data_IF_070104904142
#
_entry.id   IF_070104904142
#
_cell.length_a   1.000
_cell.length_b   1.000
_cell.length_c   1.000
_cell.angle_alpha   90.00
_cell.angle_beta   90.00
_cell.angle_gamma   90.00
#
_symmetry.space_group_name_H-M   'P 1'
#
loop_
_entity.id
_entity.type
_entity.pdbx_description
1 polymer ?
#
# COMPACT_ATOMS: atom_id res chain seq x y z
N UNK A 1 15.82 -4.20 -20.39
CA UNK A 1 14.99 -4.87 -20.95
C UNK A 1 13.81 -4.28 -21.45
N UNK A 2 13.59 -3.64 -22.07
CA UNK A 2 12.37 -3.37 -22.98
C UNK A 2 10.96 -3.87 -22.72
N UNK A 3 10.11 -3.15 -21.94
CA UNK A 3 8.83 -3.38 -21.82
C UNK A 3 7.99 -4.64 -22.90
N UNK A 4 8.35 -4.35 -24.19
CA UNK A 4 8.31 -5.42 -25.65
C UNK A 4 7.68 -6.67 -25.48
N UNK A 5 9.10 -7.18 -24.19
CA UNK A 5 9.16 -8.68 -24.00
C UNK A 5 8.08 -9.29 -22.97
N UNK A 6 8.08 -8.41 -22.05
CA UNK A 6 7.06 -8.33 -21.00
C UNK A 6 5.52 -8.28 -21.27
N UNK A 7 5.52 -7.38 -22.36
CA UNK A 7 4.13 -7.58 -22.82
C UNK A 7 3.66 -8.45 -23.44
N UNK A 8 4.48 -9.58 -24.47
CA UNK A 8 4.38 -10.42 -25.02
C UNK A 8 3.99 -11.79 -24.05
N UNK A 9 3.74 -11.83 -22.96
CA UNK A 9 2.76 -12.79 -21.96
C UNK A 9 1.33 -12.13 -21.89
N UNK A 10 1.01 -11.66 -22.31
CA UNK A 10 -0.47 -10.73 -22.38
C UNK A 10 -1.13 -10.59 -23.69
N UNK A 11 -2.00 -10.72 -23.42
CA UNK A 11 -3.32 -11.05 -24.57
C UNK A 11 -2.61 -9.52 -25.64
N UNK A 12 -2.89 -9.93 -27.10
CA UNK A 12 -2.57 -8.41 -27.76
C UNK A 12 -3.33 -7.28 -27.86
N UNK A 13 -4.65 -7.33 -27.10
CA UNK A 13 -6.00 -6.38 -27.07
C UNK A 13 -5.04 -5.65 -25.80
N UNK A 14 -4.67 -6.43 -24.73
CA UNK A 14 -3.43 -5.70 -23.33
C UNK A 14 -2.65 -4.94 -23.65
N UNK A 15 -1.73 -5.11 -24.71
CA UNK A 15 -0.24 -4.65 -25.03
C UNK A 15 -0.57 -3.09 -24.64
N UNK A 16 -1.14 -2.57 -25.52
CA UNK A 16 -1.30 -1.10 -25.92
C UNK A 16 -1.24 -0.27 -24.68
N UNK A 17 -2.57 -1.03 -23.50
CA UNK A 17 -2.86 -0.16 -21.88
C UNK A 17 -1.73 -0.76 -21.05
N UNK A 18 -1.13 -1.69 -20.98
CA UNK A 18 0.08 -1.81 -20.12
C UNK A 18 1.21 -1.52 -20.60
N UNK A 19 1.33 -1.36 -21.88
CA UNK A 19 3.07 0.04 -22.34
C UNK A 19 2.31 1.37 -21.64
N UNK A 20 0.99 2.07 -21.87
CA UNK A 20 0.53 3.13 -21.29
C UNK A 20 0.85 2.89 -19.91
N UNK A 21 0.22 2.02 -18.96
CA UNK A 21 0.20 2.24 -17.59
C UNK A 21 1.96 2.20 -17.01
N UNK A 22 3.33 1.41 -17.72
CA UNK A 22 4.40 0.86 -17.45
C UNK A 22 4.91 2.48 -17.45
N UNK A 23 4.72 3.56 -18.93
CA UNK A 23 5.12 4.76 -19.14
C UNK A 23 4.47 5.67 -18.46
N UNK A 24 3.35 5.58 -17.47
CA UNK A 24 2.91 6.36 -16.61
C UNK A 24 3.50 6.04 -15.37
N UNK A 25 3.29 4.92 -15.31
CA UNK A 25 4.64 4.96 -13.57
C UNK A 25 5.95 5.58 -13.84
N UNK A 26 6.66 5.44 -14.97
CA UNK A 26 8.30 6.45 -14.97
C UNK A 26 7.72 7.57 -14.90
N UNK A 27 7.00 8.06 -15.75
CA UNK A 27 6.60 9.79 -15.73
C UNK A 27 6.16 9.97 -14.64
N UNK A 28 5.53 9.29 -13.92
CA UNK A 28 4.74 9.72 -12.07
C UNK A 28 5.65 9.70 -11.39
N UNK A 29 7.18 8.31 -11.21
CA UNK A 29 7.65 8.45 -9.77
C UNK A 29 8.79 9.05 -10.09
N UNK A 30 9.12 9.21 -11.85
CA UNK A 30 10.35 10.07 -11.88
C UNK A 30 11.67 8.82 -12.66
N UNK A 31 12.43 9.33 -13.69
CA UNK A 31 13.49 8.73 -14.39
C UNK A 31 14.01 7.49 -13.04
N UNK A 32 14.11 8.08 -11.86
CA UNK A 32 15.34 7.49 -10.89
C UNK A 32 14.60 6.09 -10.57
N UNK A 33 13.38 6.28 -10.75
CA UNK A 33 12.99 4.87 -10.68
C UNK A 33 11.90 4.10 -11.13
N UNK A 34 12.96 4.43 -12.46
CA UNK A 34 12.37 3.31 -13.61
C UNK A 34 13.02 2.00 -14.05
N UNK A 35 14.24 1.83 -13.19
CA UNK A 35 14.65 -0.04 -12.86
C UNK A 35 13.32 -0.68 -12.03
N UNK A 36 13.06 0.10 -11.05
CA UNK A 36 11.56 -0.79 -9.92
C UNK A 36 10.50 -0.68 -10.46
N UNK A 37 10.44 -0.37 -11.43
CA UNK A 37 8.97 -0.13 -12.34
C UNK A 37 9.45 -1.68 -13.41
N UNK A 38 10.60 -1.37 -14.07
CA UNK A 38 10.99 -2.35 -14.78
C UNK A 38 10.82 -3.76 -14.23
N UNK A 39 11.86 -3.58 -13.10
CA UNK A 39 11.35 -5.27 -12.19
C UNK A 39 10.18 -5.26 -12.03
N UNK A 40 9.65 -5.05 -11.37
CA UNK A 40 7.87 -4.66 -10.88
C UNK A 40 6.69 -5.49 -12.46
N UNK A 41 7.32 -5.14 -13.45
CA UNK A 41 6.85 -5.57 -14.75
C UNK A 41 7.08 -6.58 -15.15
N UNK A 42 8.35 -6.95 -15.18
CA UNK A 42 8.66 -8.05 -15.50
C UNK A 42 8.67 -9.36 -14.50
N UNK A 43 8.54 -9.08 -12.70
CA UNK A 43 8.96 -10.29 -11.97
C UNK A 43 7.61 -10.47 -11.71
N UNK A 44 6.44 -9.80 -11.37
CA UNK A 44 5.17 -9.59 -11.21
C UNK A 44 4.25 -9.77 -12.20
N UNK A 45 3.75 -11.40 -11.97
CA UNK A 45 2.60 -11.88 -12.82
C UNK A 45 1.30 -10.96 -12.62
N UNK A 46 0.48 -10.38 -13.84
CA UNK A 46 -0.67 -10.00 -13.59
C UNK A 46 -1.38 -10.80 -14.18
N UNK A 47 -2.26 -11.21 -13.40
CA UNK A 47 -3.67 -12.25 -13.51
C UNK A 47 -4.98 -11.13 -13.29
N UNK A 48 -5.49 -11.03 -15.14
CA UNK A 48 -6.87 -10.48 -14.81
C UNK A 48 -8.39 -11.84 -15.51
N UNK A 49 -9.57 -11.46 -15.29
CA UNK A 49 -10.60 -12.12 -14.74
C UNK A 49 -10.61 -13.07 -14.75
N UNK A 50 -9.71 -12.98 -13.33
CA UNK A 50 -10.17 -14.69 -12.50
C UNK A 50 -9.84 -14.30 -10.85
N UNK A 51 -10.52 -15.29 -10.33
CA UNK A 51 -11.06 -15.13 -8.57
C UNK A 51 -9.80 -15.04 -7.78
N UNK A 52 -9.17 -14.00 -7.01
CA UNK A 52 -8.09 -13.77 -6.48
C UNK A 52 -7.75 -15.28 -5.58
N UNK A 53 -9.21 -15.41 -4.76
CA UNK A 53 -8.98 -16.95 -4.02
C UNK A 53 -8.10 -18.21 -4.82
N UNK A 54 -9.07 -18.33 -5.89
CA UNK A 54 -8.92 -19.58 -6.55
C UNK A 54 -7.05 -19.26 -7.49
N UNK A 55 -6.89 -18.30 -7.86
CA UNK A 55 -5.30 -17.95 -7.78
C UNK A 55 -4.50 -18.22 -6.93
N UNK A 56 -4.74 -17.67 -5.90
CA UNK A 56 -4.16 -17.62 -4.54
C UNK A 56 -3.75 -19.26 -4.06
N UNK A 57 -4.75 -19.95 -4.21
CA UNK A 57 -4.81 -21.34 -4.23
C UNK A 57 -3.95 -22.14 -5.00
N UNK A 58 -4.66 -21.84 -6.30
CA UNK A 58 -3.34 -22.40 -7.35
C UNK A 58 -2.14 -22.53 -7.35
N UNK A 59 -1.45 -20.96 -6.96
CA UNK A 59 -0.48 -20.43 -6.85
C UNK A 59 1.02 -21.08 -5.33
N UNK A 60 0.06 -21.94 -4.46
CA UNK A 60 0.33 -21.87 -3.31
C UNK A 60 0.98 -21.20 -2.33
N UNK A 61 0.31 -19.42 -2.61
CA UNK A 61 0.32 -18.13 -2.10
C UNK A 61 -0.74 -17.97 -0.96
N UNK A 62 -1.92 -18.60 -0.64
CA UNK A 62 -2.56 -18.16 0.74
C UNK A 62 -1.67 -18.88 1.71
N UNK A 63 -1.89 -17.44 3.03
CA UNK A 63 -1.51 -17.75 4.25
C UNK A 63 -2.72 -18.45 4.83
N UNK A 64 -2.52 -19.55 5.45
CA UNK A 64 -3.67 -20.14 6.04
C UNK A 64 -4.30 -19.71 7.30
N UNK A 65 -3.49 -18.51 7.72
CA UNK A 65 -3.95 -17.28 8.97
C UNK A 65 -3.40 -15.83 8.45
N UNK A 66 -3.50 -15.67 7.10
CA UNK A 66 -3.36 -14.53 6.84
C UNK A 66 -4.69 -13.95 7.45
N UNK A 67 -4.57 -12.59 8.06
CA UNK A 67 -5.74 -11.40 8.79
C UNK A 67 -6.64 -11.67 7.52
N UNK A 68 -6.60 -11.45 5.87
CA UNK A 68 -7.70 -10.96 4.95
C UNK A 68 -8.08 -12.43 4.75
N UNK A 69 -9.81 -13.01 5.37
CA UNK A 69 -10.14 -14.52 5.07
C UNK A 69 -10.41 -14.99 4.53
N UNK A 70 -10.34 -16.29 3.71
CA UNK A 70 -10.84 -16.39 2.43
C UNK A 70 -12.45 -16.03 1.74
N UNK A 71 -13.03 -15.73 2.58
CA UNK A 71 -14.12 -14.98 2.26
C UNK A 71 -13.78 -13.59 1.85
N UNK A 72 -13.24 -12.77 2.32
CA UNK A 72 -12.79 -11.80 1.65
C UNK A 72 -11.90 -11.57 0.60
N UNK A 73 -11.24 -12.44 0.36
CA UNK A 73 -10.27 -12.89 -0.95
C UNK A 73 -11.41 -13.03 -2.33
N UNK A 74 -12.41 -13.86 -1.78
CA UNK A 74 -13.69 -13.96 -2.83
C UNK A 74 -14.17 -13.02 -3.53
N UNK A 75 -14.21 -12.37 -2.41
CA UNK A 75 -14.87 -10.73 -2.78
C UNK A 75 -13.71 -10.09 -3.25
N UNK A 76 -12.98 -9.77 -3.31
CA UNK A 76 -11.69 -8.97 -3.26
C UNK A 76 -11.89 -8.65 -4.92
N UNK A 77 -12.20 -7.60 -5.64
CA UNK A 77 -11.82 -6.83 -6.84
C UNK A 77 -10.54 -7.19 -7.24
N UNK A 78 -9.00 -7.00 -6.79
CA UNK A 78 -7.78 -7.40 -6.78
C UNK A 78 -7.16 -7.33 -5.72
N UNK A 79 -6.36 -7.97 -6.01
CA UNK A 79 -4.73 -7.76 -4.57
C UNK A 79 -3.32 -7.88 -5.28
N UNK A 80 -2.66 -7.40 -4.69
CA UNK A 80 -1.33 -7.45 -4.90
C UNK A 80 -0.92 -8.48 -3.26
N UNK A 81 -0.13 -9.84 -3.88
CA UNK A 81 0.33 -10.61 -2.50
C UNK A 81 1.21 -10.98 -3.16
N UNK A 82 2.47 -11.24 -1.73
CA UNK A 82 3.32 -11.81 -2.08
C UNK A 82 3.95 -13.16 -1.18
N UNK A 83 4.73 -13.83 -1.22
CA UNK A 83 4.93 -15.08 -0.61
C UNK A 83 6.40 -15.31 -0.32
N UNK A 84 7.30 -15.41 0.43
CA UNK A 84 8.55 -15.82 0.44
C UNK A 84 8.80 -17.31 0.73
N UNK A 85 9.45 -17.50 -0.07
CA UNK A 85 9.94 -19.05 0.18
C UNK A 85 11.16 -19.62 1.23
N UNK A 86 10.79 -19.92 2.15
CA UNK A 86 11.71 -19.44 3.40
C UNK A 86 12.48 -21.08 3.53
N UNK A 87 14.00 -21.28 3.97
CA UNK A 87 14.45 -22.01 4.12
C UNK A 87 15.08 -22.30 5.52
N UNK A 88 15.49 -23.52 6.69
CA UNK A 88 16.06 -23.48 8.04
C UNK A 88 17.04 -23.85 7.43
N UNK A 89 18.48 -23.85 8.40
CA UNK A 89 19.87 -24.63 7.89
C UNK A 89 20.04 -25.60 9.24
N UNK A 90 19.20 -25.51 9.87
CA UNK A 90 19.57 -26.00 11.39
C UNK A 90 19.61 -24.54 12.37
N UNK A 91 20.27 -23.41 11.77
CA UNK A 91 20.26 -22.01 12.97
C UNK A 91 20.01 -20.93 12.23
N UNK A 92 20.46 -20.71 11.20
CA UNK A 92 19.51 -19.63 10.38
C UNK A 92 18.07 -20.04 9.48
N UNK A 93 17.40 -18.67 9.54
CA UNK A 93 16.41 -18.54 8.32
C UNK A 93 17.09 -17.73 7.29
N UNK A 94 16.10 -18.17 6.29
CA UNK A 94 16.89 -17.52 4.84
C UNK A 94 15.90 -17.49 3.83
N UNK A 95 15.38 -16.34 3.25
CA UNK A 95 14.53 -16.01 1.90
C UNK A 95 15.24 -16.68 0.65
N UNK A 96 14.85 -17.52 -0.37
CA UNK A 96 15.22 -18.54 -0.95
C UNK A 96 14.90 -17.51 -2.54
N UNK A 97 13.29 -17.54 -2.34
CA UNK A 97 12.51 -16.74 -3.44
C UNK A 97 11.91 -15.84 -2.72
N UNK A 98 11.12 -14.92 -3.63
CA UNK A 98 9.93 -14.56 -3.38
C UNK A 98 9.12 -14.16 -4.54
N UNK A 99 7.59 -15.27 -4.42
CA UNK A 99 6.99 -15.33 -5.42
C UNK A 99 5.64 -13.84 -5.08
N UNK A 100 5.36 -13.88 -6.19
CA UNK A 100 4.61 -12.34 -6.12
C UNK A 100 3.62 -12.29 -7.28
N UNK A 101 3.01 -11.64 -7.21
CA UNK A 101 1.46 -11.33 -8.34
C UNK A 101 0.60 -10.50 -7.93
N UNK A 102 -0.20 -9.77 -9.10
CA UNK A 102 -1.07 -9.04 -8.89
C UNK A 102 -2.20 -10.10 -9.39
N UNK A 103 -3.21 -9.70 -8.80
CA UNK A 103 -4.38 -10.73 -9.34
C UNK A 103 -5.96 -9.42 -9.04
N UNK A 104 -6.61 -9.75 -10.57
CA UNK A 104 -8.05 -8.43 -10.48
C UNK A 104 -9.07 -9.35 -11.19
N UNK A 105 -10.17 -9.35 -10.41
CA UNK A 105 -11.07 -10.03 -10.80
C UNK A 105 -11.79 -9.93 -12.06
N UNK A 106 -11.79 -9.06 -12.24
CA UNK A 106 -13.22 -8.65 -13.21
C UNK A 106 -12.85 -7.17 -13.97
N UNK A 107 -11.20 -7.40 -14.79
CA UNK A 107 -10.75 -6.35 -15.58
C UNK A 107 -11.52 -6.22 -16.70
N UNK A 108 -11.48 -5.12 -17.20
CA UNK A 108 -11.88 -4.20 -18.71
C UNK A 108 -11.05 -3.30 -19.36
N UNK A 109 -10.08 -3.12 -19.91
CA UNK A 109 -9.25 -1.99 -20.05
C UNK A 109 -10.54 -0.74 -20.84
N UNK A 110 -11.55 -0.88 -20.88
CA UNK A 110 -12.46 0.14 -21.04
C UNK A 110 -13.10 0.27 -19.65
N UNK A 111 -12.97 -0.05 -18.49
CA UNK A 111 -14.05 0.07 -17.51
C UNK A 111 -12.60 0.82 -16.42
N UNK A 112 -13.14 2.53 -16.05
CA UNK A 112 -12.72 3.09 -15.25
C UNK A 112 -11.87 2.71 -13.89
N UNK A 113 -13.26 1.93 -13.40
CA UNK A 113 -12.92 1.05 -11.86
C UNK A 113 -12.33 0.18 -11.57
N UNK A 114 -12.11 -0.87 -13.05
CA UNK A 114 -11.36 -1.92 -13.19
C UNK A 114 -9.96 -1.52 -13.24
N UNK A 115 -9.66 -0.45 -14.15
CA UNK A 115 -7.99 -0.32 -14.44
C UNK A 115 -7.49 0.57 -12.72
N UNK A 116 -8.48 1.58 -12.11
CA UNK A 116 -8.23 1.76 -10.75
C UNK A 116 -7.81 1.03 -10.00
N UNK A 117 -8.92 0.00 -9.68
CA UNK A 117 -8.22 -1.55 -9.03
C UNK A 117 -7.07 -2.07 -9.44
N UNK A 118 -6.73 -1.87 -10.78
CA UNK A 118 -5.16 -2.57 -10.92
C UNK A 118 -4.23 -1.91 -10.67
N UNK A 119 -4.34 -0.28 -10.69
CA UNK A 119 -3.46 0.56 -10.69
C UNK A 119 -3.24 0.82 -9.22
N UNK A 120 -4.35 0.73 -8.28
CA UNK A 120 -4.11 0.97 -7.11
C UNK A 120 -3.25 -0.60 -6.80
N UNK A 121 -3.70 -1.49 -7.13
CA UNK A 121 -2.70 -3.19 -6.61
C UNK A 121 -1.21 -3.18 -7.22
N UNK A 122 -0.89 -1.93 -8.06
CA UNK A 122 0.53 -1.72 -9.02
C UNK A 122 0.73 -0.80 -8.08
N UNK A 123 -0.19 0.07 -7.54
CA UNK A 123 1.03 1.10 -6.46
C UNK A 123 1.57 -0.01 -4.90
N UNK A 124 0.76 -0.80 -4.53
CA UNK A 124 1.18 -2.04 -3.52
C UNK A 124 2.69 -2.65 -3.89
N UNK A 125 2.48 -3.29 -5.14
CA UNK A 125 3.47 -3.89 -5.93
C UNK A 125 4.64 -3.06 -5.77
N UNK A 126 4.56 -1.66 -6.18
CA UNK A 126 5.92 -1.23 -6.39
C UNK A 126 6.35 -0.73 -5.02
N UNK A 127 5.07 -0.19 -4.34
CA UNK A 127 6.03 0.19 -3.20
C UNK A 127 6.21 -1.06 -1.92
N UNK A 128 5.87 -2.67 -2.42
CA UNK A 128 6.59 -3.33 -1.79
C UNK A 128 8.21 -4.07 -1.98
N UNK A 129 8.08 -4.09 -3.70
CA UNK A 129 8.98 -4.61 -4.30
C UNK A 129 10.61 -4.55 -3.81
N UNK A 130 11.14 -3.14 -3.36
CA UNK A 130 12.26 -3.31 -2.51
C UNK A 130 12.32 -3.27 -0.93
N UNK A 131 13.25 -4.44 -0.43
CA UNK A 131 13.07 -4.54 0.79
C UNK A 131 11.84 -4.77 1.62
N UNK A 132 11.06 -5.57 0.73
CA UNK A 132 9.69 -6.55 1.21
C UNK A 132 10.07 -7.04 2.14
N UNK A 133 10.78 -7.98 1.88
CA UNK A 133 10.79 -9.27 3.53
C UNK A 133 12.80 -8.78 4.28
N UNK A 134 12.51 -9.06 5.32
CA UNK A 134 13.62 -9.17 6.13
C UNK A 134 13.58 -10.32 7.31
N UNK A 135 14.75 -11.25 7.92
CA UNK A 135 14.46 -12.07 8.99
C UNK A 135 15.44 -11.42 9.56
N UNK A 136 14.80 -10.97 11.28
CA UNK A 136 15.35 -10.44 12.58
C UNK A 136 15.17 -11.90 13.30
N UNK A 137 16.36 -12.58 13.44
CA UNK A 137 16.43 -13.82 14.20
C UNK A 137 15.54 -14.49 13.72
N UNK A 138 14.64 -14.87 14.74
CA UNK A 138 12.96 -15.92 14.27
C UNK A 138 11.61 -15.05 13.70
N UNK A 139 12.16 -13.74 13.83
CA UNK A 139 10.69 -13.20 13.22
C UNK A 139 11.06 -12.68 11.89
N UNK A 140 10.13 -13.17 10.74
CA UNK A 140 10.17 -12.38 9.11
C UNK A 140 9.15 -10.90 9.32
N UNK A 141 9.97 -10.20 8.97
CA UNK A 141 9.02 -8.74 8.42
C UNK A 141 9.15 -8.42 7.04
N UNK A 142 7.65 -8.36 6.73
CA UNK A 142 6.84 -8.04 5.27
C UNK A 142 6.87 -6.22 5.73
N UNK A 143 7.40 -5.54 4.58
CA UNK A 143 7.04 -4.36 4.36
C UNK A 143 6.62 -3.85 3.05
N UNK A 144 4.88 -3.38 2.80
CA UNK A 144 4.85 -2.74 1.52
C UNK A 144 4.26 -1.46 1.47
N UNK A 145 5.47 -0.16 1.59
CA UNK A 145 5.40 0.97 1.73
C UNK A 145 5.63 0.88 3.12
N UNK A 146 4.40 1.67 4.15
CA UNK A 146 4.77 1.79 5.59
C UNK A 146 4.10 0.61 6.47
N UNK A 147 3.37 0.22 5.82
CA UNK A 147 2.38 -1.22 6.38
C UNK A 147 3.80 -2.11 6.68
N UNK A 148 4.01 -2.59 7.90
CA UNK A 148 4.69 -3.41 8.97
C UNK A 148 4.19 -5.03 9.02
N UNK A 149 4.01 -5.62 8.23
CA UNK A 149 3.53 -7.36 8.97
C UNK A 149 4.82 -8.12 9.20
N UNK A 150 4.66 -8.71 10.83
CA UNK A 150 5.51 -9.44 11.68
C UNK A 150 4.61 -10.59 11.49
N UNK A 151 5.97 -11.59 11.49
CA UNK A 151 5.74 -13.16 11.50
C UNK A 151 6.83 -14.07 12.06
N UNK A 152 6.11 -14.53 13.33
CA UNK A 152 7.02 -16.06 14.02
C UNK A 152 7.43 -17.43 13.16
N UNK A 153 8.67 -17.26 12.90
CA UNK A 153 8.89 -18.41 12.11
C UNK A 153 9.12 -19.51 13.33
N UNK A 154 8.60 -20.55 12.54
CA UNK A 154 8.81 -21.76 13.39
C UNK A 154 9.15 -23.20 12.44
N UNK A 155 10.09 -24.00 13.09
CA UNK A 155 10.54 -25.62 12.16
C UNK A 155 9.35 -26.70 12.64
N UNK A 156 8.43 -26.90 11.61
CA UNK A 156 7.45 -28.07 11.86
C UNK A 156 7.60 -29.17 10.87
N UNK A 157 7.39 -30.41 11.19
CA UNK A 157 7.55 -31.27 10.02
C UNK A 157 8.92 -31.03 9.00
N UNK A 158 9.57 -30.23 8.70
CA UNK A 158 10.62 -29.77 8.47
C UNK A 158 10.23 -29.03 7.54
N UNK A 159 9.15 -28.20 7.87
CA UNK A 159 8.73 -26.95 6.97
C UNK A 159 9.29 -25.44 7.62
N UNK A 160 9.02 -24.35 7.16
CA UNK A 160 9.33 -23.40 7.80
C UNK A 160 7.72 -23.38 8.18
N UNK A 161 7.34 -23.05 9.49
CA UNK A 161 5.90 -22.30 9.43
C UNK A 161 6.04 -20.78 9.82
N UNK A 162 4.58 -20.01 8.99
CA UNK A 162 5.05 -18.84 9.61
C UNK A 162 3.47 -18.23 10.40
N UNK A 163 3.51 -17.75 11.71
CA UNK A 163 2.35 -17.44 12.50
C UNK A 163 2.80 -16.02 13.10
N UNK A 164 1.36 -15.44 12.43
CA UNK A 164 1.32 -13.75 12.32
C UNK A 164 1.19 -13.26 13.66
N UNK A 165 1.87 -12.45 13.63
CA UNK A 165 1.93 -11.10 15.05
C UNK A 165 1.13 -10.49 14.93
N UNK A 166 1.60 -9.47 14.49
CA UNK A 166 0.87 -7.84 13.99
C UNK A 166 1.35 -7.34 12.95
N UNK A 167 0.24 -6.38 13.05
CA UNK A 167 0.40 -5.66 11.50
C UNK A 167 -0.05 -4.25 11.95
N UNK A 168 0.81 -3.25 11.10
CA UNK A 168 0.19 -2.07 11.84
C UNK A 168 0.92 -0.59 10.38
N UNK A 169 -0.01 0.45 10.55
CA UNK A 169 0.70 1.66 9.80
C UNK A 169 -0.44 1.42 8.39
N UNK A 170 -1.44 0.36 8.37
CA UNK A 170 -2.42 0.01 7.21
C UNK A 170 -3.07 1.30 6.77
N UNK A 171 -3.39 2.29 7.94
CA UNK A 171 -4.37 3.27 7.45
C UNK A 171 -3.79 4.30 6.49
N UNK A 172 -2.15 4.90 7.48
CA UNK A 172 -2.00 5.59 6.34
C UNK A 172 -0.94 5.40 4.75
N UNK A 173 -0.65 3.89 4.56
CA UNK A 173 -0.61 3.41 3.72
C UNK A 173 -1.28 3.36 2.55
N UNK A 174 -2.59 2.68 2.86
CA UNK A 174 -3.87 2.69 2.12
C UNK A 174 -4.48 4.31 1.71
N UNK A 175 -4.12 5.04 2.79
CA UNK A 175 -4.50 6.70 2.27
C UNK A 175 -3.55 7.05 0.87
N UNK A 176 -2.44 6.84 0.88
CA UNK A 176 -1.48 7.44 0.39
C UNK A 176 -1.47 6.45 -0.97
N UNK A 177 -1.89 5.05 -1.00
CA UNK A 177 -2.10 4.69 -1.84
C UNK A 177 -3.16 4.28 -2.56
N UNK A 178 -4.62 4.98 -2.33
CA UNK A 178 -5.37 6.38 -2.90
C UNK A 178 -5.27 7.28 -3.67
N UNK A 179 -4.11 8.38 -3.25
CA UNK A 179 -3.81 9.09 -3.41
C UNK A 179 -2.64 9.16 -4.46
N UNK A 180 -2.30 7.90 -4.72
CA UNK A 180 -1.10 7.22 -5.76
C UNK A 180 -2.28 7.01 -6.94
N UNK A 181 -2.76 6.32 -6.46
CA UNK A 181 -4.03 5.89 -7.81
C UNK A 181 -4.68 7.06 -7.99
N UNK A 182 -5.33 7.98 -7.54
CA UNK A 182 -5.75 8.64 -7.89
C UNK A 182 -4.87 9.77 -8.97
N UNK A 183 -3.63 10.42 -8.45
CA UNK A 183 -3.30 11.39 -9.57
C UNK A 183 -2.60 10.11 -10.34
N UNK A 184 -1.99 9.04 -10.71
CA UNK A 184 -2.15 8.24 -12.20
C UNK A 184 -3.36 8.27 -12.95
N UNK A 185 -4.04 7.42 -12.32
CA UNK A 185 -5.74 7.72 -13.16
C UNK A 185 -5.69 8.99 -13.58
N UNK A 186 -6.17 9.78 -13.00
CA UNK A 186 -6.25 11.73 -13.60
C UNK A 186 -5.07 11.90 -14.68
N UNK A 187 -3.90 11.41 -14.34
CA UNK A 187 -3.02 12.04 -15.90
C UNK A 187 -2.96 11.23 -16.60
N UNK A 188 -3.36 9.76 -16.61
CA UNK A 188 -3.20 8.85 -18.07
C UNK A 188 -4.60 8.21 -18.13
N UNK A 189 -5.47 8.04 -17.52
CA UNK A 189 -7.00 7.58 -17.64
C UNK A 189 -8.18 8.36 -17.62
N UNK A 190 -8.41 8.74 -16.60
CA UNK A 190 -9.62 9.45 -16.90
C UNK A 190 -9.48 11.11 -15.86
N UNK A 191 -9.39 12.35 -16.41
CA UNK A 191 -8.74 13.67 -15.39
C UNK A 191 -9.47 13.99 -14.21
N UNK A 192 -11.09 13.37 -14.29
CA UNK A 192 -11.73 13.54 -13.12
C UNK A 192 -11.73 12.62 -12.17
N UNK A 193 -11.26 11.71 -12.09
CA UNK A 193 -11.23 10.40 -11.57
C UNK A 193 -11.18 10.74 -10.32
N UNK A 194 -11.99 9.73 -9.65
CA UNK A 194 -11.23 10.12 -7.76
C UNK A 194 -11.82 8.85 -6.99
N UNK A 195 -10.95 8.53 -6.33
CA UNK A 195 -10.73 7.20 -5.32
C UNK A 195 -11.80 7.55 -4.27
N UNK A 196 -12.98 6.59 -4.57
CA UNK A 196 -14.17 6.60 -3.33
C UNK A 196 -13.46 5.21 -2.30
N UNK A 197 -11.75 4.70 -2.78
CA UNK A 197 -11.70 3.57 -1.16
C UNK A 197 -11.38 4.72 -0.15
N UNK A 198 -12.25 4.06 1.05
CA UNK A 198 -11.44 4.40 2.75
C UNK A 198 -11.28 5.75 2.50
N UNK A 199 -12.49 6.53 2.32
CA UNK A 199 -12.58 8.09 1.98
C UNK A 199 -12.42 8.77 3.50
N UNK A 200 -12.06 7.71 4.73
CA UNK A 200 -11.78 9.12 5.99
C UNK A 200 -10.15 9.02 6.08
N UNK A 201 -9.25 7.97 5.11
CA UNK A 201 -8.15 7.82 5.72
C UNK A 201 -7.13 8.37 4.02
N UNK A 202 -8.53 8.69 2.67
CA UNK A 202 -7.77 9.08 1.73
C UNK A 202 -8.26 10.97 2.48
N UNK A 203 -9.17 11.58 2.99
CA UNK A 203 -9.22 12.40 3.15
C UNK A 203 -7.74 12.94 3.96
N UNK A 204 -7.53 12.03 5.08
CA UNK A 204 -6.30 12.29 5.89
C UNK A 204 -4.95 12.74 5.06
N UNK A 205 -4.79 11.67 4.06
CA UNK A 205 -3.44 11.59 2.63
C UNK A 205 -3.65 12.68 1.93
N UNK A 206 -4.84 13.12 1.72
CA UNK A 206 -4.71 14.68 0.86
C UNK A 206 -4.74 15.63 1.49
N UNK A 207 -4.84 15.70 2.75
CA UNK A 207 -4.33 17.01 3.42
C UNK A 207 -2.68 17.03 3.61
N UNK A 208 -2.12 15.86 4.36
CA UNK A 208 -0.79 15.65 4.23
C UNK A 208 -0.30 15.90 3.19
N UNK A 209 -0.65 15.57 1.79
CA UNK A 209 -0.17 15.91 0.69
C UNK A 209 -0.28 17.36 0.01
N UNK A 210 -1.39 17.35 0.13
CA UNK A 210 -1.37 18.87 -0.55
C UNK A 210 -1.34 20.43 0.45
N UNK A 211 -1.12 20.17 1.48
CA UNK A 211 -1.68 21.29 2.28
C UNK A 211 0.39 21.40 3.06
N UNK A 212 1.12 19.73 3.29
CA UNK A 212 2.02 20.00 3.31
C UNK A 212 3.29 19.83 2.31
N UNK A 213 2.94 19.64 0.98
CA UNK A 213 3.66 19.81 0.01
C UNK A 213 4.42 18.14 0.03
N UNK A 214 3.97 17.48 0.77
CA UNK A 214 4.49 15.89 1.43
C UNK A 214 4.79 14.40 0.13
N UNK A 215 4.05 14.99 -0.95
CA UNK A 215 3.40 13.84 -1.76
C UNK A 215 4.73 13.22 -2.04
N UNK A 216 6.13 13.60 -2.67
CA UNK A 216 7.22 13.15 -2.88
C UNK A 216 7.66 13.05 -2.08
N UNK A 217 7.92 13.25 -0.99
CA UNK A 217 8.60 12.73 0.31
C UNK A 217 7.76 11.30 0.86
N UNK A 218 6.80 11.25 1.12
CA UNK A 218 5.98 10.02 1.15
C UNK A 218 6.54 8.77 0.69
N UNK A 219 6.00 9.46 -1.29
CA UNK A 219 6.83 8.54 -1.80
C UNK A 219 7.70 7.85 -2.06
N UNK A 220 9.28 8.96 -1.89
CA UNK A 220 10.20 7.99 -1.01
C UNK A 220 10.29 7.08 -0.44
N UNK A 221 9.90 7.73 0.81
CA UNK A 221 9.80 7.01 1.84
C UNK A 221 9.38 5.74 1.55
N UNK A 222 8.18 5.46 1.25
CA UNK A 222 7.40 4.04 0.95
C UNK A 222 8.11 3.56 0.08
N UNK A 223 8.82 4.15 -1.20
CA UNK A 223 9.66 3.04 -1.88
C UNK A 223 10.78 2.68 -1.27
N UNK A 224 11.19 3.55 -0.32
CA UNK A 224 12.97 2.96 0.06
C UNK A 224 13.12 2.74 1.28
N UNK A 225 11.62 2.36 2.21
CA UNK A 225 11.43 1.96 3.71
C UNK A 225 12.06 2.58 4.39
N UNK A 226 12.76 4.39 4.16
CA UNK A 226 13.00 5.18 5.09
C UNK A 226 12.11 6.39 5.29
N UNK A 227 11.88 6.37 6.69
CA UNK A 227 11.11 7.16 6.90
C UNK A 227 11.81 8.39 8.11
N UNK A 228 12.70 8.46 7.86
CA UNK A 228 13.75 9.51 8.46
C UNK A 228 13.18 11.04 8.08
N UNK A 229 13.12 11.41 7.07
CA UNK A 229 13.01 12.43 6.58
C UNK A 229 11.75 12.83 7.02
N UNK A 230 10.62 12.32 6.64
CA UNK A 230 9.21 12.12 7.69
C UNK A 230 8.75 12.50 8.77
N UNK A 231 10.03 11.93 9.55
CA UNK A 231 9.95 11.65 11.05
C UNK A 231 10.42 12.96 11.46
N UNK A 232 11.78 13.57 10.97
CA UNK A 232 12.38 15.25 11.26
C UNK A 232 11.03 15.75 10.69
N UNK A 233 10.71 15.52 9.55
CA UNK A 233 9.95 16.91 8.96
C UNK A 233 8.52 17.07 10.18
N UNK A 234 7.60 16.09 10.17
CA UNK A 234 6.86 16.32 11.21
C UNK A 234 7.05 16.61 12.50
N UNK A 235 8.35 15.94 13.20
CA UNK A 235 8.26 15.52 14.25
C UNK A 235 8.27 13.76 14.80
N UNK A 236 8.94 13.31 15.61
CA UNK A 236 8.78 12.01 15.87
C UNK A 236 8.06 11.69 16.41
N UNK A 237 7.29 12.35 17.79
CA UNK A 237 6.05 12.22 18.52
C UNK A 237 4.77 12.13 17.54
N UNK A 238 5.05 13.03 16.77
CA UNK A 238 3.67 13.62 15.83
C UNK A 238 3.70 12.76 14.63
N UNK A 239 4.39 11.78 13.75
CA UNK A 239 4.54 11.08 13.15
C UNK A 239 4.01 10.16 13.66
N UNK A 240 4.32 9.10 14.75
CA UNK A 240 3.69 7.99 15.39
C UNK A 240 2.37 8.12 15.74
N UNK A 241 1.95 9.34 16.33
CA UNK A 241 0.36 9.97 16.40
C UNK A 241 0.03 9.67 15.76
N UNK A 242 0.31 10.09 14.06
CA UNK A 242 -0.38 10.02 12.87
C UNK A 242 -0.78 8.61 13.02
N UNK A 243 0.21 8.20 12.58
CA UNK A 243 -0.05 6.51 12.28
C UNK A 243 -0.85 5.70 13.06
N UNK A 244 -0.89 5.73 14.39
CA UNK A 244 -1.76 5.27 15.36
C UNK A 244 -3.09 5.73 14.51
N UNK A 245 -3.33 7.21 14.63
CA UNK A 245 -4.43 7.59 14.49
C UNK A 245 -5.35 7.39 12.96
N UNK A 246 -4.51 7.00 12.08
CA UNK A 246 -4.81 6.53 10.37
C UNK A 246 -5.14 5.18 10.43
N UNK A 247 -4.26 4.40 11.54
CA UNK A 247 -5.40 3.11 11.79
C UNK A 247 -6.35 2.84 12.16
N UNK A 248 -6.65 3.79 13.47
CA UNK A 248 -7.92 4.17 14.02
C UNK A 248 -8.90 4.43 12.55
N UNK A 249 -8.85 5.07 12.17
CA UNK A 249 -9.84 5.56 10.80
C UNK A 249 -10.07 4.46 9.72
N UNK A 250 -8.87 4.34 9.46
CA UNK A 250 -8.71 3.25 8.44
C UNK A 250 -9.93 1.64 8.71
N UNK A 251 -9.86 1.37 10.28
CA UNK A 251 -10.62 -0.01 10.70
C UNK A 251 -12.04 0.49 10.72
N UNK A 252 -12.19 1.80 10.74
CA UNK A 252 -13.24 2.18 10.90
C UNK A 252 -13.88 2.70 9.58
N UNK A 253 -13.33 2.37 8.37
CA UNK A 253 -13.77 2.59 7.07
C UNK A 253 -14.09 1.34 6.70
N UNK A 254 -12.94 0.61 6.98
CA UNK A 254 -13.13 -1.27 6.56
C UNK A 254 -14.72 -1.91 7.45
N UNK A 255 -15.06 -1.14 8.39
CA UNK A 255 -15.97 -1.73 9.29
C UNK A 255 -17.44 -0.63 8.79
N UNK A 256 -17.37 0.36 7.73
CA UNK A 256 -18.62 0.99 6.94
C UNK A 256 -18.85 -0.16 5.94
N UNK A 257 -17.69 -0.55 5.46
CA UNK A 257 -18.32 -1.46 4.46
C UNK A 257 -18.67 -2.33 4.67
N UNK A 258 -18.11 -3.31 6.07
CA UNK A 258 -18.90 -4.66 6.99
C UNK A 258 -20.74 -4.39 6.74
N UNK A 259 -20.68 -3.16 7.68
CA UNK A 259 -22.78 -2.68 8.26
C UNK A 259 -22.78 -1.99 7.45
N UNK A 260 -22.74 -1.56 5.75
CA UNK A 260 -23.51 -0.91 4.62
C UNK A 260 -24.83 -1.44 4.81
N UNK A 261 -24.97 -2.26 5.02
CA UNK A 261 -26.60 -2.11 5.27
C UNK A 261 -27.55 -2.24 5.52
N UNK A 262 -26.70 -2.06 7.14
CA UNK A 262 -27.51 -1.65 8.71
C UNK A 262 -27.39 -0.52 8.86
N UNK A 263 -28.07 0.41 9.06
CA UNK A 263 -28.18 1.49 8.80
C UNK A 263 -28.06 2.46 10.03
N UNK A 264 -28.14 2.26 11.28
CA UNK A 264 -27.70 2.52 12.40
C UNK A 264 -26.47 2.38 12.69
N UNK A 265 -26.18 1.01 12.53
CA UNK A 265 -24.30 1.03 12.50
C UNK A 265 -23.54 1.24 11.40
N UNK A 266 -24.05 1.52 10.40
CA UNK A 266 -22.95 2.60 9.34
C UNK A 266 -23.24 4.15 9.84
N UNK A 267 -24.23 4.78 10.58
CA UNK A 267 -24.46 5.92 11.11
C UNK A 267 -23.67 6.09 12.24
N UNK A 268 -22.93 4.93 13.21
CA UNK A 268 -22.55 5.12 14.57
C UNK A 268 -21.70 5.17 13.91
N UNK A 269 -20.78 4.44 12.99
CA UNK A 269 -19.67 4.28 12.79
C UNK A 269 -18.70 5.41 11.75
N UNK A 270 -19.82 5.78 11.15
CA UNK A 270 -19.20 7.13 10.15
C UNK A 270 -19.60 8.21 11.65
N UNK A 271 -20.03 8.46 12.50
CA UNK A 271 -20.08 9.58 13.12
C UNK A 271 -18.26 9.55 14.12
N UNK A 272 -18.49 8.13 14.58
CA UNK A 272 -16.91 7.62 14.75
C UNK A 272 -15.94 7.94 14.26
N UNK A 273 -15.92 8.16 13.22
CA UNK A 273 -14.98 7.89 12.04
C UNK A 273 -14.49 9.46 11.76
N UNK A 274 -15.83 10.21 11.94
CA UNK A 274 -16.07 11.94 11.26
C UNK A 274 -15.28 12.68 12.98
N UNK A 275 -15.35 11.79 13.71
CA UNK A 275 -15.07 12.60 14.65
C UNK A 275 -13.14 12.56 15.03
N UNK A 276 -12.79 11.16 14.65
CA UNK A 276 -11.24 10.76 14.68
C UNK A 276 -10.68 11.78 13.26
N UNK A 277 -11.50 11.88 12.06
CA UNK A 277 -11.24 12.51 10.97
C UNK A 277 -11.08 14.67 11.12
N UNK A 278 -12.05 14.70 11.75
CA UNK A 278 -12.68 16.46 11.86
C UNK A 278 -12.33 17.12 12.99
N UNK A 279 -11.93 16.03 14.17
CA UNK A 279 -11.39 16.63 15.52
C UNK A 279 -10.11 16.56 15.50
N UNK A 280 -9.69 14.85 15.92
CA UNK A 280 -8.58 14.90 16.60
C UNK A 280 -7.43 14.75 15.49
N UNK A 281 -7.71 14.40 14.17
CA UNK A 281 -6.72 14.64 13.31
C UNK A 281 -6.48 16.19 12.83
N UNK A 282 -7.55 16.60 12.51
CA UNK A 282 -6.91 18.20 12.29
C UNK A 282 -6.68 19.24 13.98
N UNK A 283 -6.87 18.59 14.72
CA UNK A 283 -5.98 19.17 16.18
C UNK A 283 -4.45 18.87 16.38
N UNK A 284 -4.52 17.48 15.59
CA UNK A 284 -2.53 16.53 15.53
C UNK A 284 -2.21 17.88 14.29
N UNK A 285 -2.79 17.75 13.11
CA UNK A 285 -2.54 18.91 11.89
C UNK A 285 -2.02 20.11 12.57
N UNK A 286 -3.32 20.78 13.24
CA UNK A 286 -2.67 22.16 13.64
C UNK A 286 -1.74 22.21 14.98
N UNK A 287 -0.83 21.05 15.25
CA UNK A 287 0.36 21.08 16.43
C UNK A 287 1.18 20.98 15.76
N UNK A 288 1.03 19.73 14.74
CA UNK A 288 2.32 19.80 13.71
C UNK A 288 2.98 21.00 13.08
N UNK A 289 1.64 22.26 12.80
CA UNK A 289 2.25 23.31 11.65
C UNK A 289 2.46 24.19 12.55
N UNK A 290 2.17 24.01 14.12
CA UNK A 290 2.48 25.25 15.24
C UNK A 290 3.85 25.40 15.61
N UNK A 291 4.08 23.70 15.66
CA UNK A 291 5.95 22.90 15.69
C UNK A 291 6.51 23.64 14.87
N UNK A 292 6.27 23.25 13.63
CA UNK A 292 6.89 23.26 12.68
C UNK A 292 7.40 25.23 12.33
N UNK A 293 6.69 25.87 12.61
CA UNK A 293 6.38 27.45 12.56
C UNK A 293 7.16 28.27 13.63
N UNK A 294 7.67 27.65 14.83
CA UNK A 294 8.17 27.87 15.80
C UNK A 294 9.82 27.38 15.38
N UNK A 295 10.10 26.49 15.18
CA UNK A 295 11.72 25.88 14.58
C UNK A 295 12.08 26.77 13.11
N UNK A 296 11.18 26.86 12.72
CA UNK A 296 11.76 28.13 11.38
C UNK A 296 12.09 29.41 12.17
N UNK A 297 11.42 29.78 12.71
CA UNK A 297 11.26 31.31 13.69
C UNK A 297 12.61 31.09 14.39
N UNK A 298 13.02 30.04 15.11
CA UNK A 298 14.15 29.69 15.70
C UNK A 298 15.33 29.68 15.15
N UNK A 299 14.92 29.23 14.45
CA UNK A 299 16.11 28.71 13.10
C UNK A 299 16.66 30.20 12.22
N UNK A 300 15.78 30.74 11.92
CA UNK A 300 15.98 32.40 11.51
C UNK A 300 16.84 33.02 12.38
N UNK A 301 16.57 33.30 13.82
CA UNK A 301 16.98 33.74 15.08
C UNK A 301 18.28 33.47 15.43
N UNK A 302 18.58 32.32 14.96
CA UNK A 302 20.25 31.68 15.44
C UNK A 302 21.14 32.47 14.29
N UNK A 303 20.41 32.36 13.19
CA UNK A 303 21.42 33.11 12.20
C UNK A 303 21.54 34.65 11.53
N UNK A 304 20.80 34.87 12.71
CA UNK A 304 21.24 36.96 12.91
C UNK A 304 22.28 37.17 13.98
#
# INVERSE_FOLDING_TARGET
>A
MEIDEIVKLYPEDFVPFLKKIYQGCIHFLGSDWKNLVEQVFLQVPFVFNRNVYDVLVERNMLEINSIVGSEELKRASGVYSSFPVLKYDGKNYSIQEIKRIIVVSNFSVDSVNSISSFIHELGHALKAFQNEYQIEGNMLVRRSGFIEEKFLLTVQDGEVKREFISEKNMGLEEGLNCIFEEKMMQQFIEPNFKSNAYGGVSFVANILCDRFSLFDVFMEAELTKDDQSLRKFLGEEHYFSLKELCDKIYQLDLKRYQVAFNSEQLFQTTKKRDQLVLQDFLELYNKIKKDRNKEDEYARNSRS
#
